data_IF_468882776514
#
_entry.id   IF_468882776514
#
_cell.length_a   1.000
_cell.length_b   1.000
_cell.length_c   1.000
_cell.angle_alpha   90.00
_cell.angle_beta   90.00
_cell.angle_gamma   90.00
#
_symmetry.space_group_name_H-M   'P 1'
#
loop_
_entity.id
_entity.type
_entity.pdbx_description
1 polymer ?
#
# COMPACT_ATOMS: atom_id res chain seq x y z
N UNK A 1 9.36 -6.47 31.71
CA UNK A 1 10.15 -6.66 30.23
C UNK A 1 9.38 -6.07 29.43
N UNK A 2 9.17 -4.85 28.61
CA UNK A 2 8.56 -4.41 28.15
C UNK A 2 8.50 -5.07 26.37
N UNK A 3 8.56 -6.16 26.03
CA UNK A 3 8.35 -6.43 24.41
C UNK A 3 8.20 -4.85 23.29
N UNK A 4 8.93 -4.75 23.33
CA UNK A 4 9.25 -3.62 22.37
C UNK A 4 8.54 -4.07 20.65
N UNK A 5 7.37 -4.35 20.45
CA UNK A 5 7.23 -4.78 19.36
C UNK A 5 8.03 -4.29 18.06
N UNK A 6 8.57 -5.36 17.30
CA UNK A 6 9.53 -4.40 15.90
C UNK A 6 8.28 -3.99 15.49
N UNK A 7 8.31 -2.71 15.07
CA UNK A 7 7.91 -1.48 13.98
C UNK A 7 8.43 -1.87 12.42
N UNK A 8 7.41 -2.11 11.84
CA UNK A 8 7.62 -2.41 10.50
C UNK A 8 7.21 -0.94 9.66
N UNK A 9 8.74 -0.47 9.65
CA UNK A 9 9.09 0.85 9.51
C UNK A 9 8.64 0.73 7.66
N UNK A 10 7.73 -0.12 7.04
CA UNK A 10 7.60 0.09 5.81
C UNK A 10 7.19 1.47 5.17
N UNK A 11 7.90 1.84 4.23
CA UNK A 11 8.01 3.24 3.42
C UNK A 11 7.98 3.09 1.91
N UNK A 12 7.26 2.80 1.03
CA UNK A 12 6.83 1.95 -0.15
C UNK A 12 6.06 3.31 -0.60
N UNK A 13 6.57 3.78 -2.25
CA UNK A 13 5.58 4.59 -3.17
C UNK A 13 5.90 3.88 -4.55
N UNK A 14 4.83 4.26 -5.22
CA UNK A 14 4.69 3.98 -6.89
C UNK A 14 5.37 5.17 -7.42
N UNK A 15 5.87 4.99 -8.59
CA UNK A 15 7.12 5.61 -9.00
C UNK A 15 6.37 5.95 -10.13
N UNK A 16 6.56 5.05 -11.39
CA UNK A 16 5.54 4.63 -12.20
C UNK A 16 3.68 4.18 -12.70
N UNK A 17 3.10 4.55 -13.20
CA UNK A 17 2.85 6.18 -13.65
C UNK A 17 3.25 6.76 -12.42
N UNK A 18 4.23 7.97 -13.01
CA UNK A 18 4.38 9.41 -11.66
C UNK A 18 3.02 9.57 -10.82
N UNK A 19 3.02 9.17 -10.08
CA UNK A 19 1.89 10.35 -8.70
C UNK A 19 2.71 11.84 -8.62
N UNK A 20 1.51 12.90 -8.80
CA UNK A 20 1.69 14.05 -8.26
C UNK A 20 1.43 13.98 -7.01
N UNK A 21 2.21 14.87 -5.87
CA UNK A 21 1.71 14.61 -4.64
C UNK A 21 1.20 16.16 -4.10
N UNK A 22 1.19 16.37 -3.02
CA UNK A 22 0.07 17.30 -1.89
C UNK A 22 1.50 17.80 -1.40
N UNK A 23 2.38 17.19 -1.33
CA UNK A 23 3.60 17.81 -0.51
C UNK A 23 4.63 17.86 -1.05
N UNK A 24 6.23 18.40 -1.20
CA UNK A 24 7.08 18.56 -1.83
C UNK A 24 8.57 17.65 -0.75
N UNK A 25 8.00 17.34 0.62
CA UNK A 25 8.85 16.78 1.51
C UNK A 25 8.84 15.72 1.61
N UNK A 26 10.28 14.93 1.11
CA UNK A 26 10.29 13.91 0.86
C UNK A 26 9.69 12.73 1.69
N UNK A 27 10.08 12.87 3.19
CA UNK A 27 9.81 11.60 4.21
C UNK A 27 8.19 11.37 4.46
N UNK A 28 7.64 12.92 4.12
CA UNK A 28 6.28 12.66 4.22
C UNK A 28 5.47 11.90 2.79
N UNK A 29 6.38 12.39 1.81
CA UNK A 29 5.69 11.38 0.53
C UNK A 29 5.87 9.88 0.66
N UNK A 30 6.81 9.46 1.56
CA UNK A 30 7.04 8.04 1.72
C UNK A 30 6.72 6.95 2.98
N UNK A 31 5.67 8.00 3.97
CA UNK A 31 5.07 7.30 5.28
C UNK A 31 3.60 6.69 4.29
N UNK A 32 3.70 5.50 5.41
CA UNK A 32 2.59 4.72 5.42
C UNK A 32 0.98 5.75 5.38
N UNK A 33 0.05 5.41 5.28
CA UNK A 33 -1.05 5.57 5.24
C UNK A 33 -1.73 6.12 6.84
N UNK A 34 -0.99 4.63 7.26
CA UNK A 34 -1.44 4.82 8.78
C UNK A 34 -0.47 3.95 9.05
N UNK A 35 -0.15 4.14 10.95
CA UNK A 35 0.78 2.79 11.10
C UNK A 35 -0.24 2.32 12.41
N UNK A 36 -0.68 0.87 11.81
CA UNK A 36 -1.83 0.58 12.91
C UNK A 36 -1.43 -0.53 14.02
N UNK A 37 0.04 -0.53 14.19
CA UNK A 37 0.20 -0.88 15.41
C UNK A 37 0.51 0.45 16.43
N UNK A 38 0.25 1.21 16.00
CA UNK A 38 -0.30 2.78 16.97
C UNK A 38 -1.91 2.63 17.56
N UNK A 39 -2.52 1.71 17.01
CA UNK A 39 -3.63 1.81 16.71
C UNK A 39 -4.67 0.66 17.32
N UNK A 40 -4.05 0.18 18.10
CA UNK A 40 -4.78 -0.99 19.12
C UNK A 40 -4.60 -2.45 18.05
N UNK A 41 -3.94 -2.05 16.50
CA UNK A 41 -4.14 -3.80 15.65
C UNK A 41 -2.59 -4.12 16.14
N UNK A 42 -2.81 -5.35 16.22
CA UNK A 42 -2.09 -6.24 16.50
C UNK A 42 -1.33 -6.74 15.32
N UNK A 43 0.18 -6.78 15.07
CA UNK A 43 0.96 -7.18 14.41
C UNK A 43 1.15 -8.48 13.78
N UNK A 44 0.46 -9.00 12.37
CA UNK A 44 -0.20 -10.76 12.46
C UNK A 44 1.61 -10.92 11.08
N UNK A 45 1.82 -12.44 11.55
CA UNK A 45 2.83 -12.63 10.60
C UNK A 45 1.94 -12.75 9.49
N UNK A 46 0.66 -14.22 9.57
CA UNK A 46 -0.06 -14.13 9.05
C UNK A 46 -1.07 -13.11 8.57
N UNK A 47 -0.69 -12.55 8.06
CA UNK A 47 -2.05 -11.11 8.14
C UNK A 47 -3.27 -11.52 7.07
N UNK A 48 -2.97 -12.29 6.25
CA UNK A 48 -3.99 -13.43 5.29
C UNK A 48 -5.18 -14.00 6.04
N UNK A 49 -4.58 -15.03 6.93
CA UNK A 49 -5.33 -15.88 7.93
C UNK A 49 -5.73 -15.19 8.61
N UNK A 50 -5.68 -13.85 9.79
CA UNK A 50 -6.05 -12.96 9.87
C UNK A 50 -6.88 -12.12 9.42
N UNK A 51 -7.00 -11.56 8.36
CA UNK A 51 -7.58 -11.18 7.66
C UNK A 51 -9.35 -11.87 7.08
N UNK A 52 -9.57 -13.16 6.86
CA UNK A 52 -10.08 -14.05 6.68
C UNK A 52 -10.56 -14.57 7.54
N UNK A 53 -10.56 -14.65 8.70
CA UNK A 53 -10.96 -14.77 9.97
C UNK A 53 -11.94 -13.89 10.61
N UNK A 54 -11.22 -12.68 10.62
CA UNK A 54 -12.06 -11.59 10.73
C UNK A 54 -12.83 -10.74 9.78
N UNK A 55 -13.53 -11.78 8.46
CA UNK A 55 -14.10 -11.34 7.66
C UNK A 55 -14.26 -10.28 6.67
N UNK A 56 -13.18 -10.00 6.50
CA UNK A 56 -12.45 -8.89 5.10
C UNK A 56 -11.68 -10.07 3.89
N UNK A 57 -12.56 -9.04 2.80
CA UNK A 57 -12.26 -10.22 1.92
C UNK A 57 -11.12 -9.40 0.57
N UNK A 58 -9.98 -9.10 0.93
CA UNK A 58 -8.99 -8.36 0.65
C UNK A 58 -8.07 -7.33 1.28
N UNK A 59 -7.37 -7.00 1.01
CA UNK A 59 -6.63 -6.32 1.64
C UNK A 59 -7.36 -4.86 1.51
N UNK A 60 -7.28 -4.26 0.25
CA UNK A 60 -8.62 -3.23 -0.02
C UNK A 60 -9.85 -3.65 1.54
N UNK A 61 -10.69 -4.57 1.30
CA UNK A 61 -11.54 -4.66 1.85
C UNK A 61 -11.56 -4.52 3.32
N UNK A 62 -10.40 -4.64 4.27
CA UNK A 62 -9.71 -4.35 5.32
C UNK A 62 -9.42 -3.22 5.26
N UNK A 63 -8.53 -2.31 4.25
CA UNK A 63 -8.29 -1.05 4.19
C UNK A 63 -9.31 -0.04 4.43
N UNK A 64 -10.59 -0.26 3.80
CA UNK A 64 -11.58 -0.01 3.67
C UNK A 64 -12.89 0.25 4.58
N UNK A 65 -12.93 -1.14 5.57
CA UNK A 65 -13.58 -0.82 6.45
C UNK A 65 -12.86 -1.47 7.80
N UNK A 66 -12.07 -1.00 8.28
CA UNK A 66 -11.18 -1.38 9.24
C UNK A 66 -11.23 0.04 9.92
N UNK A 67 -11.74 0.27 11.30
CA UNK A 67 -11.47 1.58 11.84
C UNK A 67 -10.30 2.04 12.09
N UNK A 68 -9.54 2.88 11.53
CA UNK A 68 -8.30 3.64 11.84
C UNK A 68 -7.84 5.00 11.41
N UNK A 69 -7.32 5.64 12.35
CA UNK A 69 -7.13 7.22 11.47
C UNK A 69 -5.60 7.17 10.72
N UNK A 70 -5.99 7.98 9.78
CA UNK A 70 -4.84 8.23 8.90
C UNK A 70 -3.90 9.04 9.43
N UNK A 71 -2.54 8.84 8.42
CA UNK A 71 -1.37 10.04 9.08
C UNK A 71 -1.86 11.30 9.12
N UNK A 72 -1.68 12.29 9.52
CA UNK A 72 -2.39 13.47 9.67
C UNK A 72 -1.75 14.28 7.82
N UNK A 73 -2.68 15.16 7.14
CA UNK A 73 -2.28 15.21 5.97
C UNK A 73 -2.15 14.38 4.55
N UNK A 74 -2.47 13.13 4.85
CA UNK A 74 -3.15 11.77 4.12
C UNK A 74 -4.36 12.15 4.09
N UNK A 75 -5.18 11.69 2.59
CA UNK A 75 -6.24 11.43 2.30
C UNK A 75 -6.12 9.97 2.25
N UNK A 76 -7.08 9.44 2.58
CA UNK A 76 -7.82 8.26 3.05
C UNK A 76 -7.50 7.27 1.63
N UNK A 77 -8.27 7.74 0.49
CA UNK A 77 -8.06 7.27 -0.65
C UNK A 77 -6.90 7.16 -1.25
N UNK A 78 -5.90 8.34 -1.08
CA UNK A 78 -4.83 8.95 -2.20
C UNK A 78 -3.85 8.85 -1.30
N UNK A 79 -3.37 8.77 -0.13
CA UNK A 79 -2.58 9.13 0.94
C UNK A 79 -2.17 10.47 0.55
N UNK A 80 -0.41 10.84 0.29
CA UNK A 80 -0.36 12.16 -0.11
C UNK A 80 -0.08 12.15 -1.39
N UNK A 81 -0.79 11.59 -2.36
CA UNK A 81 -1.15 11.88 -3.49
C UNK A 81 -2.01 12.71 -4.05
N UNK A 82 -2.06 13.75 -4.38
CA UNK A 82 -3.27 15.09 -5.06
C UNK A 82 -4.41 13.95 -5.87
N UNK A 83 -5.29 13.90 -5.41
CA UNK A 83 -6.72 13.36 -6.24
C UNK A 83 -7.01 14.11 -7.56
N UNK A 84 -6.53 15.10 -7.32
CA UNK A 84 -7.18 16.56 -8.54
C UNK A 84 -5.57 16.75 -9.39
N UNK A 85 -4.45 15.73 -9.32
CA UNK A 85 -3.53 15.62 -10.32
C UNK A 85 -4.16 15.69 -11.77
N UNK A 86 -3.51 15.65 -12.66
CA UNK A 86 -3.86 15.49 -13.48
C UNK A 86 -3.47 13.78 -14.35
N UNK A 87 -4.15 13.41 -14.77
CA UNK A 87 -4.37 11.49 -15.00
C UNK A 87 -3.14 11.21 -15.96
N UNK A 88 -2.49 10.71 -15.36
CA UNK A 88 -1.17 9.93 -16.14
C UNK A 88 -1.11 9.34 -17.59
N UNK A 89 -0.93 8.93 -18.38
CA UNK A 89 -0.91 8.40 -19.69
C UNK A 89 -0.57 6.78 -19.36
N UNK A 90 -1.02 5.86 -19.69
CA UNK A 90 -0.73 4.35 -19.29
C UNK A 90 0.66 4.44 -19.66
N UNK A 91 1.58 3.48 -19.12
CA UNK A 91 2.96 3.49 -19.47
C UNK A 91 2.71 2.44 -20.63
N UNK A 92 3.84 2.88 -21.64
CA UNK A 92 4.71 1.59 -22.69
C UNK A 92 4.73 0.04 -21.88
N UNK A 93 4.10 -0.80 -22.55
CA UNK A 93 4.02 -2.09 -22.27
C UNK A 93 3.52 -2.60 -21.02
N UNK A 94 2.59 -2.10 -20.31
CA UNK A 94 2.17 -1.95 -19.54
C UNK A 94 2.59 -1.68 -17.99
N UNK A 95 3.95 -0.99 -17.73
CA UNK A 95 4.61 -1.23 -16.98
C UNK A 95 4.19 -0.36 -15.44
N UNK A 96 4.70 -1.28 -14.39
CA UNK A 96 4.25 -0.47 -13.26
C UNK A 96 5.62 -0.41 -12.63
N UNK A 97 6.05 1.00 -11.80
CA UNK A 97 6.87 0.73 -10.71
C UNK A 97 6.81 1.21 -9.83
N UNK A 98 7.26 0.76 -8.58
CA UNK A 98 7.32 1.25 -6.96
C UNK A 98 8.67 0.89 -6.38
N UNK A 99 9.05 1.42 -5.21
CA UNK A 99 10.23 1.49 -4.52
C UNK A 99 10.78 -0.26 -3.98
N UNK A 100 9.83 -0.81 -4.66
CA UNK A 100 9.92 -2.35 -4.67
C UNK A 100 9.08 -3.05 -3.03
N UNK A 101 9.40 -4.42 -2.77
CA UNK A 101 8.56 -4.96 -1.53
C UNK A 101 10.14 -5.29 -0.46
N UNK A 102 9.94 -4.75 0.50
CA UNK A 102 11.19 -5.00 1.18
C UNK A 102 10.73 -5.43 2.88
N UNK A 103 9.44 -5.45 2.83
CA UNK A 103 8.82 -6.53 3.84
C UNK A 103 8.38 -7.38 3.75
N UNK A 104 7.89 -9.02 4.37
CA UNK A 104 6.92 -9.86 4.23
C UNK A 104 5.70 -9.07 4.69
N UNK A 105 4.71 -9.52 3.40
CA UNK A 105 3.34 -9.03 3.66
C UNK A 105 2.57 -8.93 2.37
N UNK A 106 1.23 -8.78 2.50
CA UNK A 106 0.12 -8.88 1.12
C UNK A 106 0.15 -7.06 0.61
N UNK A 107 0.36 -7.71 -0.84
CA UNK A 107 -0.07 -6.17 -1.55
C UNK A 107 -1.45 -6.26 -2.72
N UNK A 108 -1.99 -5.45 -3.05
CA UNK A 108 -2.66 -5.43 -3.75
C UNK A 108 -2.77 -4.28 -4.86
N UNK A 109 -2.70 -4.30 -6.18
CA UNK A 109 -2.88 -3.05 -6.74
C UNK A 109 -4.49 -3.06 -7.62
N UNK A 110 -5.04 -2.03 -7.92
CA UNK A 110 -6.23 -1.75 -7.98
C UNK A 110 -6.26 -0.69 -8.87
N UNK A 111 -7.11 -1.39 -10.07
CA UNK A 111 -7.22 0.00 -11.40
C UNK A 111 -9.33 -0.08 -11.09
N UNK A 112 -9.48 0.93 -10.63
CA UNK A 112 -10.91 1.09 -10.47
C UNK A 112 -11.40 0.15 -9.47
N UNK A 113 -12.54 -0.76 -9.70
CA UNK A 113 -12.93 -1.93 -8.76
C UNK A 113 -12.18 -3.28 -9.66
N UNK A 114 -11.41 -3.51 -10.46
CA UNK A 114 -10.52 -4.54 -10.88
C UNK A 114 -9.14 -4.33 -9.83
N UNK A 115 -8.61 -5.73 -9.62
CA UNK A 115 -7.83 -6.01 -9.21
C UNK A 115 -6.68 -6.35 -10.08
N UNK A 116 -5.77 -6.28 -10.65
CA UNK A 116 -4.90 -6.67 -11.21
C UNK A 116 -3.24 -6.59 -11.14
N UNK A 117 -3.36 -6.70 -10.14
CA UNK A 117 -2.22 -7.42 -9.19
C UNK A 117 -2.10 -8.14 -7.71
N UNK A 118 -2.05 -8.85 -7.37
CA UNK A 118 -2.25 -8.84 -6.07
C UNK A 118 -1.04 -10.23 -5.26
N UNK A 119 -0.62 -10.22 -4.50
CA UNK A 119 0.01 -11.38 -3.65
C UNK A 119 -0.07 -10.92 -1.81
N UNK A 120 0.22 -12.67 -1.92
CA UNK A 120 0.02 -13.09 0.27
C UNK A 120 1.00 -12.84 0.47
N UNK A 121 2.36 -12.60 0.01
CA UNK A 121 3.86 -12.32 -0.09
C UNK A 121 4.59 -11.38 -0.91
N UNK A 122 4.15 -10.12 -1.20
CA UNK A 122 4.81 -9.29 -2.19
C UNK A 122 6.18 -8.64 -2.65
N UNK A 123 7.21 -9.52 -1.36
CA UNK A 123 8.39 -9.31 -1.33
C UNK A 123 8.97 -10.72 -1.55
N UNK A 124 8.49 -11.64 -1.56
CA UNK A 124 9.33 -13.17 -2.31
C UNK A 124 8.49 -13.31 -3.54
N UNK A 125 7.09 -12.60 -3.74
CA UNK A 125 5.95 -12.73 -5.41
C UNK A 125 6.85 -11.53 -6.17
N UNK A 126 7.09 -10.72 -5.58
CA UNK A 126 7.79 -9.46 -6.59
C UNK A 126 8.89 -8.80 -5.85
N UNK A 127 9.88 -10.09 -5.78
CA UNK A 127 11.43 -9.19 -5.72
C UNK A 127 12.16 -8.18 -6.35
N UNK A 128 11.83 -7.61 -7.48
CA UNK A 128 12.21 -6.13 -8.25
C UNK A 128 11.07 -5.11 -7.82
N UNK A 129 11.14 -4.38 -8.93
CA UNK A 129 10.83 -3.10 -8.76
C UNK A 129 9.71 -2.44 -9.80
N UNK A 130 9.67 -3.31 -10.92
CA UNK A 130 8.79 -3.14 -11.88
C UNK A 130 7.99 -4.49 -12.08
N UNK A 131 7.04 -4.16 -12.58
CA UNK A 131 5.86 -4.99 -12.53
C UNK A 131 5.11 -4.81 -13.91
N UNK A 132 4.44 -5.62 -14.12
CA UNK A 132 3.75 -5.67 -15.65
C UNK A 132 2.16 -5.64 -14.87
N UNK A 133 1.11 -4.93 -15.51
CA UNK A 133 -0.21 -4.72 -14.98
C UNK A 133 -1.08 -4.24 -16.04
N UNK A 134 -2.51 -5.27 -16.29
CA UNK A 134 -3.25 -4.91 -17.13
C UNK A 134 -4.07 -3.57 -17.39
N UNK A 135 -3.71 -2.94 -17.88
CA UNK A 135 -4.51 -1.45 -17.95
C UNK A 135 -5.93 -1.33 -19.10
N UNK A 136 -6.12 -2.56 -19.29
CA UNK A 136 -7.05 -2.37 -20.22
C UNK A 136 -8.69 -3.08 -19.73
#
# INVERSE_FOLDING_TARGET
>A
MALLAPMADAHQIVLLPEPQWTTNDKDTKYNPLAFLENQDFKTQEDFKSWRDENGYKSLRDFMDRAKYEVTSGADFSCGFTDPKGTPQPIPAGNAMRSTGYTHDGPCEVWLDDTMVLDGDNCHEKFPGKDYTVDYS
#
